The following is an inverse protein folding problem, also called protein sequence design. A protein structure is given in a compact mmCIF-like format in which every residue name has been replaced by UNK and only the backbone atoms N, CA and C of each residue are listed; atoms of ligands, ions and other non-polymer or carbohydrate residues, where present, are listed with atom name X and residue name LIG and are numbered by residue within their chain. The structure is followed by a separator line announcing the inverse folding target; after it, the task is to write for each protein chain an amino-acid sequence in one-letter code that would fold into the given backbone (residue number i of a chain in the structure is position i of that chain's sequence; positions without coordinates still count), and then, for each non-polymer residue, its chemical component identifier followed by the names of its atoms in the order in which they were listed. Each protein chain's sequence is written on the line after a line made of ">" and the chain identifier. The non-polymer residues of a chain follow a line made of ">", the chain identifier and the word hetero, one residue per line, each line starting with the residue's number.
data_IF_673678071650
#
_entry.id   IF_673678071650
#
_cell.length_a   1.000
_cell.length_b   1.000
_cell.length_c   1.000
_cell.angle_alpha   90.00
_cell.angle_beta   90.00
_cell.angle_gamma   90.00
#
_symmetry.space_group_name_H-M   'P 1'
#
loop_
_entity.id
_entity.type
_entity.pdbx_description
1 polymer ?
#
# COMPACT_ATOMS: atom_id res chain seq x y z
N UNK A 1 -45.22 -4.34 -6.10
CA UNK A 1 -43.84 -4.90 -5.76
C UNK A 1 -43.22 -4.33 -7.09
N UNK A 2 -41.65 -3.78 -6.22
CA UNK A 2 -40.88 -3.23 -7.16
C UNK A 2 -40.06 -4.51 -7.77
N UNK A 3 -39.99 -4.39 -9.06
CA UNK A 3 -39.46 -5.03 -9.88
C UNK A 3 -37.68 -5.08 -9.61
N UNK A 4 -37.81 -6.68 -9.45
CA UNK A 4 -35.93 -6.67 -8.71
C UNK A 4 -35.13 -5.70 -9.79
N UNK A 5 -34.49 -5.20 -8.93
CA UNK A 5 -32.90 -4.70 -9.52
C UNK A 5 -32.30 -5.43 -10.49
N UNK A 6 -31.83 -5.14 -12.00
CA UNK A 6 -31.57 -5.98 -13.04
C UNK A 6 -30.07 -5.24 -12.84
N UNK A 7 -28.85 -6.52 -13.43
CA UNK A 7 -27.31 -6.15 -13.50
C UNK A 7 -27.63 -4.48 -14.08
N UNK A 8 -27.82 -4.25 -15.18
CA UNK A 8 -27.99 -2.79 -15.90
C UNK A 8 -28.76 -1.62 -15.13
N UNK A 9 -29.46 -2.01 -14.59
CA UNK A 9 -29.92 -1.19 -13.11
C UNK A 9 -29.24 -0.90 -12.55
N UNK A 10 -28.26 -1.74 -12.12
CA UNK A 10 -26.66 -1.75 -11.02
C UNK A 10 -26.33 -0.93 -11.42
N UNK A 11 -25.45 -1.32 -12.51
CA UNK A 11 -24.30 -0.59 -13.09
C UNK A 11 -24.78 1.07 -13.37
N UNK A 12 -25.82 1.15 -14.01
CA UNK A 12 -26.61 2.44 -14.52
C UNK A 12 -26.14 3.31 -13.00
N UNK A 13 -26.84 2.66 -11.96
CA UNK A 13 -26.91 3.60 -10.46
C UNK A 13 -26.02 3.64 -9.82
N UNK A 14 -24.99 3.24 -9.62
CA UNK A 14 -24.00 2.63 -9.02
C UNK A 14 -22.57 2.68 -9.24
N UNK A 15 -22.22 2.36 -11.00
CA UNK A 15 -20.77 2.45 -11.88
C UNK A 15 -21.20 3.62 -12.11
N UNK A 16 -21.88 3.86 -13.37
CA UNK A 16 -21.88 4.57 -14.32
C UNK A 16 -21.52 6.38 -13.42
N UNK A 17 -20.61 7.12 -14.47
CA UNK A 17 -20.27 8.24 -14.09
C UNK A 17 -20.03 9.09 -15.18
N UNK A 18 -19.82 10.33 -15.47
CA UNK A 18 -19.79 11.22 -16.61
C UNK A 18 -17.78 10.73 -16.68
N UNK A 19 -17.51 10.45 -17.88
CA UNK A 19 -15.85 10.15 -17.94
C UNK A 19 -15.29 10.93 -19.28
N UNK A 20 -15.01 12.37 -19.39
CA UNK A 20 -15.25 13.38 -20.42
C UNK A 20 -13.52 12.90 -20.74
N UNK A 21 -12.59 12.60 -20.23
CA UNK A 21 -11.12 11.88 -20.52
C UNK A 21 -11.19 10.71 -21.54
N UNK A 22 -12.09 9.95 -21.17
CA UNK A 22 -12.39 8.90 -22.17
C UNK A 22 -12.94 9.33 -23.21
N UNK A 23 -12.90 8.92 -24.42
CA UNK A 23 -13.59 9.44 -25.63
C UNK A 23 -14.50 8.03 -25.55
N UNK A 24 -14.99 7.12 -25.54
CA UNK A 24 -16.08 6.41 -24.81
C UNK A 24 -16.13 5.56 -23.34
N UNK A 25 -16.70 5.58 -22.60
CA UNK A 25 -16.92 5.63 -21.17
C UNK A 25 -18.22 3.94 -20.93
N UNK A 26 -18.37 4.10 -19.92
CA UNK A 26 -19.46 2.91 -20.09
C UNK A 26 -21.14 3.33 -20.11
N UNK A 27 -21.34 1.63 -21.04
CA UNK A 27 -22.52 1.77 -21.86
C UNK A 27 -22.37 1.03 -23.21
N UNK A 28 -20.64 0.96 -23.58
CA UNK A 28 -20.62 0.29 -24.76
C UNK A 28 -19.98 -0.93 -24.84
N UNK A 29 -19.68 -2.22 -25.36
CA UNK A 29 -18.70 -3.41 -25.62
C UNK A 29 -17.43 -2.73 -24.77
N UNK A 30 -17.24 -1.97 -25.05
CA UNK A 30 -15.87 -1.26 -24.64
C UNK A 30 -15.17 0.54 -24.61
N UNK A 31 -14.49 0.41 -23.58
CA UNK A 31 -14.33 1.44 -23.92
C UNK A 31 -12.70 2.42 -24.92
N UNK A 32 -13.21 3.59 -25.19
CA UNK A 32 -12.33 4.05 -26.08
C UNK A 32 -11.52 5.05 -25.24
N UNK A 33 -9.96 5.01 -25.20
CA UNK A 33 -9.10 5.47 -24.52
C UNK A 33 -8.16 6.42 -25.80
N UNK A 34 -7.84 7.01 -25.17
CA UNK A 34 -6.62 8.34 -25.95
C UNK A 34 -5.47 8.64 -24.98
N UNK A 35 -4.31 7.58 -25.14
CA UNK A 35 -3.31 8.28 -24.51
C UNK A 35 -2.58 9.44 -24.96
N UNK A 36 -2.58 10.65 -23.98
CA UNK A 36 -1.46 11.86 -24.40
C UNK A 36 -0.45 11.65 -25.26
N UNK A 37 -0.21 12.50 -26.44
CA UNK A 37 1.56 12.71 -27.20
C UNK A 37 2.78 12.67 -25.94
N UNK A 38 3.54 11.37 -26.75
CA UNK A 38 5.06 11.69 -25.82
C UNK A 38 4.64 10.48 -24.76
N UNK A 39 3.40 10.31 -24.15
CA UNK A 39 3.29 9.02 -23.30
C UNK A 39 2.97 8.13 -23.84
N UNK A 40 3.01 6.45 -22.67
CA UNK A 40 2.83 5.54 -22.75
C UNK A 40 2.05 5.20 -21.39
N UNK A 41 0.98 4.02 -21.71
CA UNK A 41 -0.01 3.74 -21.09
C UNK A 41 0.88 2.52 -19.97
N UNK A 42 0.57 3.02 -18.76
CA UNK A 42 0.95 2.25 -17.77
C UNK A 42 -0.86 1.19 -16.90
N UNK A 43 -0.50 0.12 -17.30
CA UNK A 43 -1.70 -0.89 -16.63
C UNK A 43 -1.38 -1.67 -15.81
N UNK A 44 -1.83 -1.65 -14.44
CA UNK A 44 -2.34 -2.84 -13.39
C UNK A 44 -3.20 -3.35 -13.28
N UNK A 45 -3.31 -4.18 -12.38
CA UNK A 45 -4.89 -5.14 -11.69
C UNK A 45 -4.37 -5.63 -10.76
N UNK A 46 -5.29 -5.14 -9.69
CA UNK A 46 -5.52 -5.87 -8.34
C UNK A 46 -6.53 -6.49 -8.28
N UNK A 47 -6.92 -7.58 -7.25
CA UNK A 47 -7.71 -8.61 -7.03
C UNK A 47 -7.67 -7.95 -5.05
N UNK A 48 -9.33 -8.14 -4.99
CA UNK A 48 -9.46 -8.23 -3.45
C UNK A 48 -10.58 -9.00 -3.18
N UNK A 49 -9.79 -10.05 -2.54
CA UNK A 49 -10.83 -11.36 -2.28
C UNK A 49 -11.51 -11.21 -0.58
N UNK A 50 -12.81 -11.33 -0.22
CA UNK A 50 -13.25 -11.51 0.52
C UNK A 50 -12.20 -12.27 1.46
N UNK A 51 -12.46 -11.95 2.81
CA UNK A 51 -11.82 -13.05 3.94
C UNK A 51 -10.19 -13.40 3.85
N UNK A 52 -9.90 -12.88 2.47
CA UNK A 52 -7.92 -12.72 1.98
C UNK A 52 -8.00 -11.40 2.10
N UNK A 53 -7.81 -10.12 1.46
CA UNK A 53 -7.66 -9.05 1.89
C UNK A 53 -8.58 -8.04 2.70
N UNK A 54 -9.49 -8.12 3.30
CA UNK A 54 -10.44 -8.06 3.81
C UNK A 54 -11.34 -8.94 4.61
N UNK A 55 -11.99 -7.72 5.64
CA UNK A 55 -12.70 -8.91 6.15
C UNK A 55 -14.05 -8.94 6.14
N UNK A 56 -14.67 -10.28 6.11
CA UNK A 56 -16.43 -10.08 5.77
C UNK A 56 -17.77 -8.83 6.08
N UNK A 57 -17.28 -8.48 7.05
CA UNK A 57 -17.25 -7.19 8.13
C UNK A 57 -16.86 -6.09 7.42
N UNK A 58 -15.98 -5.96 6.72
CA UNK A 58 -15.50 -4.80 6.49
C UNK A 58 -16.72 -3.63 5.91
N UNK A 59 -16.54 -2.08 6.47
CA UNK A 59 -16.88 -0.98 5.92
C UNK A 59 -17.30 -0.84 4.72
N UNK A 60 -18.57 -0.87 3.84
CA UNK A 60 -18.14 -1.02 2.14
C UNK A 60 -17.53 0.58 2.22
N UNK A 61 -17.97 2.11 2.67
CA UNK A 61 -17.48 3.02 2.04
C UNK A 61 -15.97 2.78 2.35
N UNK A 62 -15.13 2.55 3.54
CA UNK A 62 -13.36 2.03 3.43
C UNK A 62 -13.19 1.35 2.58
N UNK A 63 -13.95 0.00 1.87
CA UNK A 63 -13.75 -1.42 1.03
C UNK A 63 -13.85 -0.82 -0.22
N UNK A 64 -14.77 0.51 -0.76
CA UNK A 64 -14.47 1.10 -1.72
C UNK A 64 -13.31 1.92 -2.04
N UNK A 65 -12.80 2.92 -0.71
CA UNK A 65 -11.82 3.46 -0.75
C UNK A 65 -10.61 2.57 -1.16
N UNK A 66 -10.36 1.46 -0.53
CA UNK A 66 -9.30 0.50 -0.46
C UNK A 66 -9.27 0.07 -1.52
N UNK A 67 -9.95 -0.52 -2.22
CA UNK A 67 -10.29 -1.22 -3.88
C UNK A 67 -9.73 -0.47 -4.62
N UNK A 68 -10.26 1.13 -4.85
CA UNK A 68 -9.07 2.09 -5.55
C UNK A 68 -7.95 2.19 -5.26
N UNK A 69 -7.77 2.51 -3.83
CA UNK A 69 -6.07 2.87 -3.34
C UNK A 69 -5.02 1.98 -3.53
N UNK A 70 -5.11 0.55 -3.60
CA UNK A 70 -3.99 -0.26 -3.71
C UNK A 70 -3.88 -0.08 -5.11
N UNK A 71 -4.79 -0.39 -6.56
CA UNK A 71 -4.59 0.07 -7.60
C UNK A 71 -3.57 1.04 -7.74
N UNK A 72 -4.34 2.52 -7.44
CA UNK A 72 -3.02 3.82 -7.13
C UNK A 72 -2.36 3.71 -6.59
N UNK A 73 -1.68 2.59 -5.79
CA UNK A 73 -0.30 2.64 -5.05
C UNK A 73 0.44 1.79 -6.79
N UNK A 74 0.31 1.03 -7.31
CA UNK A 74 0.86 0.90 -7.95
C UNK A 74 1.03 2.07 -9.53
N UNK A 75 0.02 2.47 -9.80
CA UNK A 75 0.54 4.20 -10.13
C UNK A 75 1.42 5.00 -10.15
N UNK A 76 1.36 5.02 -8.44
CA UNK A 76 2.34 5.98 -7.31
C UNK A 76 4.09 5.20 -7.73
N UNK A 77 3.90 4.02 -7.66
CA UNK A 77 5.49 3.33 -7.96
C UNK A 77 5.72 3.12 -9.31
N UNK A 78 4.95 3.56 -10.06
CA UNK A 78 5.73 4.02 -11.65
C UNK A 78 5.63 5.30 -11.88
N UNK A 79 5.62 6.13 -11.04
CA UNK A 79 5.25 7.43 -11.28
C UNK A 79 4.27 7.74 -12.40
N UNK A 80 3.48 6.88 -12.62
CA UNK A 80 2.16 7.19 -13.50
C UNK A 80 1.30 8.07 -13.19
N UNK A 81 0.76 9.04 -13.67
CA UNK A 81 -0.56 9.99 -13.76
C UNK A 81 -1.55 9.00 -13.87
N UNK A 82 -2.41 8.48 -13.02
CA UNK A 82 -4.03 7.54 -13.10
C UNK A 82 -4.64 8.53 -13.79
N UNK A 83 -5.21 7.87 -14.57
CA UNK A 83 -6.42 8.49 -15.80
C UNK A 83 -7.69 7.42 -15.43
N UNK A 84 -7.42 6.43 -15.77
CA UNK A 84 -9.26 5.35 -15.79
C UNK A 84 -8.92 4.08 -15.04
N UNK A 85 -10.08 3.71 -15.04
CA UNK A 85 -9.95 2.00 -14.32
C UNK A 85 -10.98 1.23 -14.64
N UNK A 86 -11.09 0.46 -14.86
CA UNK A 86 -12.33 -0.53 -14.98
C UNK A 86 -12.46 -1.95 -13.71
N UNK A 87 -13.62 -1.56 -13.20
CA UNK A 87 -13.81 -2.55 -12.10
C UNK A 87 -14.93 -3.95 -12.51
N UNK A 88 -14.28 -5.05 -12.11
CA UNK A 88 -15.28 -6.26 -12.23
C UNK A 88 -15.48 -6.23 -10.58
N UNK A 89 -16.71 -6.49 -10.54
CA UNK A 89 -17.48 -6.97 -9.56
C UNK A 89 -18.03 -8.15 -9.21
N UNK A 90 -17.96 -9.39 -8.23
CA UNK A 90 -18.58 -10.64 -8.03
C UNK A 90 -19.19 -10.00 -6.46
N UNK A 91 -20.64 -9.91 -6.68
CA UNK A 91 -21.66 -9.77 -5.62
C UNK A 91 -22.25 -11.16 -5.24
N UNK A 92 -22.31 -11.30 -3.72
CA UNK A 92 -23.64 -12.81 -3.43
C UNK A 92 -24.63 -12.39 -3.31
N UNK A 93 -25.02 -11.78 -3.52
CA UNK A 93 -26.63 -10.97 -3.40
C UNK A 93 -26.96 -9.02 -3.77
N UNK A 94 -27.65 -8.72 -4.31
CA UNK A 94 -27.82 -7.36 -4.51
C UNK A 94 -28.42 -6.67 -3.28
N UNK A 95 -27.33 -5.52 -2.38
CA UNK A 95 -27.68 -4.65 -1.40
C UNK A 95 -27.56 -3.12 -1.81
N UNK A 96 -28.21 -2.44 -1.69
CA UNK A 96 -28.80 -1.35 -2.44
C UNK A 96 -27.95 -0.35 -1.41
N UNK A 97 -27.53 -0.68 0.05
CA UNK A 97 -27.19 0.30 1.11
C UNK A 97 -25.69 0.14 0.69
N UNK A 98 -25.52 -1.36 0.61
CA UNK A 98 -23.94 -1.40 0.62
C UNK A 98 -23.28 -0.89 -0.71
N UNK A 99 -23.88 -1.44 -1.75
CA UNK A 99 -23.61 -0.50 -2.97
C UNK A 99 -23.33 0.84 -3.05
N UNK A 100 -24.44 1.11 -2.47
CA UNK A 100 -23.99 2.87 -2.39
C UNK A 100 -22.86 3.35 -1.63
N UNK A 101 -22.80 2.95 -0.79
CA UNK A 101 -21.35 3.01 0.28
C UNK A 101 -19.98 2.71 -0.29
N UNK A 102 -20.44 0.98 -0.43
CA UNK A 102 -19.02 1.06 -1.76
C UNK A 102 -18.67 1.91 -2.80
N UNK A 103 -20.09 2.78 -3.64
CA UNK A 103 -19.63 3.30 -4.98
C UNK A 103 -18.93 4.85 -4.24
N UNK A 104 -19.70 5.16 -3.10
CA UNK A 104 -19.50 6.63 -2.26
C UNK A 104 -17.93 6.58 -2.67
N UNK A 105 -17.03 5.60 -1.19
CA UNK A 105 -15.61 5.92 -1.59
C UNK A 105 -15.25 5.24 -2.46
N UNK A 106 -15.40 4.41 -3.23
CA UNK A 106 -14.49 4.09 -4.43
C UNK A 106 -14.53 5.60 -5.55
N UNK A 107 -15.85 6.75 -5.48
CA UNK A 107 -15.64 7.79 -6.50
C UNK A 107 -15.34 8.61 -5.85
N UNK A 108 -15.43 8.98 -4.27
CA UNK A 108 -14.64 10.21 -3.45
C UNK A 108 -12.88 10.10 -3.60
N UNK A 109 -12.54 8.84 -3.97
CA UNK A 109 -10.98 8.77 -3.90
C UNK A 109 -10.70 8.68 -5.42
N UNK A 110 -11.69 8.10 -6.46
CA UNK A 110 -11.25 8.34 -8.00
C UNK A 110 -11.48 10.30 -8.10
N UNK A 111 -12.72 10.67 -7.79
CA UNK A 111 -12.23 12.17 -7.91
C UNK A 111 -11.27 13.02 -6.86
N UNK A 112 -11.00 12.59 -5.96
CA UNK A 112 -9.33 13.19 -5.68
C UNK A 112 -8.39 13.10 -6.37
N UNK A 113 -8.41 11.88 -7.35
CA UNK A 113 -7.14 12.16 -8.09
C UNK A 113 -7.52 12.31 -9.60
N UNK A 114 -8.58 12.87 -10.14
CA UNK A 114 -9.22 12.43 -11.61
C UNK A 114 -9.32 11.74 -12.46
N UNK A 115 -9.46 10.65 -11.79
CA UNK A 115 -9.67 9.07 -12.72
C UNK A 115 -11.35 8.89 -12.51
N UNK A 116 -11.27 8.37 -13.72
CA UNK A 116 -12.63 8.02 -14.41
C UNK A 116 -12.57 6.47 -14.49
N UNK A 117 -13.80 5.96 -13.84
CA UNK A 117 -14.23 4.66 -14.20
C UNK A 117 -14.95 4.68 -15.49
N UNK A 118 -14.47 3.71 -16.48
CA UNK A 118 -14.81 3.56 -18.17
C UNK A 118 -15.36 2.26 -18.34
N UNK A 119 -15.66 1.07 -17.81
CA UNK A 119 -16.15 0.12 -17.66
C UNK A 119 -15.81 -0.75 -16.42
N UNK A 120 -15.86 -2.11 -16.70
CA UNK A 120 -16.06 -2.87 -15.70
C UNK A 120 -17.16 -4.49 -15.94
N UNK A 121 -17.03 -5.23 -15.33
CA UNK A 121 -17.99 -6.34 -15.43
C UNK A 121 -19.03 -6.86 -13.62
N UNK A 122 -19.97 -6.94 -13.71
CA UNK A 122 -20.59 -7.21 -12.72
C UNK A 122 -21.59 -8.47 -12.63
N UNK A 123 -21.18 -9.45 -11.99
CA UNK A 123 -22.07 -10.73 -12.14
C UNK A 123 -21.87 -11.31 -10.21
N UNK A 124 -22.95 -12.75 -10.23
CA UNK A 124 -23.23 -12.90 -9.19
C UNK A 124 -22.16 -14.33 -8.64
N UNK A 125 -21.53 -13.60 -7.38
CA UNK A 125 -20.51 -14.68 -6.90
C UNK A 125 -20.05 -13.94 -5.71
N UNK A 126 -19.33 -15.12 -4.86
CA UNK A 126 -18.84 -14.74 -3.99
C UNK A 126 -18.06 -13.58 -4.01
N UNK A 127 -17.75 -12.32 -2.79
CA UNK A 127 -17.59 -10.88 -2.78
C UNK A 127 -16.30 -10.94 -3.04
N UNK A 128 -15.65 -9.91 -4.70
CA UNK A 128 -14.40 -10.42 -5.53
C UNK A 128 -14.29 -8.93 -5.80
N UNK A 129 -13.36 -8.09 -5.73
CA UNK A 129 -13.15 -6.79 -6.46
C UNK A 129 -12.29 -6.39 -6.93
N UNK A 130 -12.07 -6.72 -8.64
CA UNK A 130 -11.22 -6.38 -9.28
C UNK A 130 -11.29 -5.07 -10.08
N UNK A 131 -9.91 -4.20 -9.84
CA UNK A 131 -9.86 -3.52 -10.98
C UNK A 131 -8.40 -3.26 -11.52
N UNK A 132 -8.95 -3.13 -13.06
CA UNK A 132 -7.64 -2.41 -13.93
C UNK A 132 -7.36 -1.30 -13.87
N UNK A 133 -6.46 -0.69 -13.68
CA UNK A 133 -5.87 0.78 -14.08
C UNK A 133 -5.32 0.91 -14.47
N UNK A 134 -5.39 2.16 -15.42
CA UNK A 134 -4.65 2.87 -16.29
C UNK A 134 -4.02 4.13 -16.30
N UNK A 135 -2.59 4.45 -16.74
CA UNK A 135 -2.52 5.73 -16.12
C UNK A 135 -1.39 5.80 -17.17
N UNK A 136 -0.85 7.22 -17.27
CA UNK A 136 -0.11 7.85 -18.35
C UNK A 136 1.18 8.45 -17.43
N UNK A 137 2.44 7.77 -18.64
CA UNK A 137 3.42 8.43 -18.03
C UNK A 137 4.38 8.56 -19.16
N UNK A 138 5.49 9.41 -19.17
CA UNK A 138 6.42 10.01 -20.19
C UNK A 138 7.53 8.79 -20.36
N UNK A 139 7.59 8.07 -21.58
CA UNK A 139 7.89 7.18 -21.82
C UNK A 139 9.38 6.61 -21.04
N UNK A 140 10.39 7.80 -21.10
CA UNK A 140 11.66 7.51 -20.52
C UNK A 140 11.55 7.71 -18.77
N UNK A 141 10.16 8.37 -18.17
CA UNK A 141 10.08 8.70 -16.90
C UNK A 141 9.45 7.57 -16.25
N UNK A 142 8.98 6.69 -16.37
CA UNK A 142 8.56 5.58 -15.54
C UNK A 142 9.77 4.99 -14.78
N UNK A 143 8.98 5.39 -13.45
CA UNK A 143 9.80 4.48 -12.58
C UNK A 143 10.06 2.58 -12.50
N UNK A 144 10.77 2.37 -11.91
CA UNK A 144 11.17 0.88 -12.18
C UNK A 144 11.81 0.30 -11.28
N UNK A 145 11.99 -1.13 -11.30
CA UNK A 145 12.38 -1.86 -9.86
C UNK A 145 13.86 -1.81 -10.35
N UNK A 146 14.05 -2.25 -11.64
CA UNK A 146 15.61 -3.05 -12.04
C UNK A 146 16.85 -1.70 -12.30
N UNK A 147 16.48 -0.70 -11.76
CA UNK A 147 17.38 0.44 -11.82
C UNK A 147 18.14 0.92 -10.83
N UNK A 148 18.08 0.47 -9.34
CA UNK A 148 18.80 0.80 -8.74
C UNK A 148 20.29 0.54 -8.69
N UNK A 149 21.29 1.56 -7.95
CA UNK A 149 23.25 1.39 -8.18
C UNK A 149 23.32 0.91 -7.06
N UNK A 150 24.59 0.52 -6.69
CA UNK A 150 25.37 0.92 -5.52
C UNK A 150 25.87 1.69 -5.07
N UNK A 151 25.63 2.15 -3.64
CA UNK A 151 25.99 3.67 -3.65
C UNK A 151 24.57 4.34 -3.66
N UNK A 152 23.90 4.23 -3.93
CA UNK A 152 22.00 4.38 -3.87
C UNK A 152 21.58 4.25 -2.57
N UNK A 153 21.15 5.37 -1.94
CA UNK A 153 20.22 5.64 -0.55
C UNK A 153 19.08 4.64 -0.89
N UNK A 154 18.51 3.96 -0.05
CA UNK A 154 16.85 3.76 0.59
C UNK A 154 16.76 4.16 1.48
N UNK A 155 14.96 4.90 0.41
CA UNK A 155 14.11 5.78 1.30
C UNK A 155 12.84 4.85 1.28
N UNK A 156 12.04 5.56 2.70
CA UNK A 156 10.48 5.21 2.51
C UNK A 156 9.79 6.05 3.07
N UNK A 157 8.93 6.25 2.31
CA UNK A 157 7.62 7.34 2.75
C UNK A 157 6.55 7.27 4.05
N UNK A 158 5.89 7.62 4.46
CA UNK A 158 4.92 7.61 5.72
C UNK A 158 5.85 6.72 6.69
N UNK A 159 4.89 5.77 7.02
CA UNK A 159 5.40 5.02 8.31
C UNK A 159 4.75 3.46 7.82
N UNK A 160 5.42 2.91 8.83
CA UNK A 160 5.33 0.99 8.45
C UNK A 160 4.78 0.39 9.24
N UNK A 161 3.69 -0.44 9.17
CA UNK A 161 3.60 -1.77 9.99
C UNK A 161 2.36 -1.16 10.84
N UNK A 162 1.81 -0.45 10.24
CA UNK A 162 0.27 0.55 10.94
C UNK A 162 -0.87 -0.59 10.38
N UNK A 163 -0.82 -0.88 9.40
CA UNK A 163 -1.89 -1.76 8.81
C UNK A 163 -2.05 -3.43 9.58
N UNK A 164 -0.70 -3.97 9.74
CA UNK A 164 -0.11 -5.54 9.77
C UNK A 164 -0.96 -5.41 11.94
N UNK A 165 -0.35 -3.90 12.55
CA UNK A 165 -0.56 -3.84 13.93
C UNK A 165 -2.61 -4.03 14.03
N UNK A 166 -3.26 -2.92 13.14
CA UNK A 166 -4.48 -3.48 13.17
C UNK A 166 -5.59 -4.29 12.75
N UNK A 167 -4.89 -4.72 11.73
CA UNK A 167 -5.39 -6.62 10.98
C UNK A 167 -4.99 -7.41 12.37
N UNK A 168 -3.83 -7.45 13.03
CA UNK A 168 -3.46 -8.52 14.32
C UNK A 168 -4.52 -8.10 14.86
N UNK A 169 -4.74 -6.62 15.53
CA UNK A 169 -6.16 -6.26 16.93
C UNK A 169 -7.30 -7.02 16.53
N UNK A 170 -7.48 -6.80 15.10
CA UNK A 170 -9.05 -7.19 14.61
C UNK A 170 -9.24 -8.43 14.44
N UNK A 171 -7.74 -9.35 14.36
CA UNK A 171 -8.34 -10.51 14.48
C UNK A 171 -8.09 -11.64 15.60
N UNK A 172 -7.88 -10.96 16.87
CA UNK A 172 -7.78 -11.00 18.07
C UNK A 172 -6.21 -11.29 18.52
N UNK A 173 -5.11 -11.83 17.69
CA UNK A 173 -3.79 -12.11 18.14
C UNK A 173 -3.11 -10.97 18.88
N UNK A 174 -3.63 -9.53 18.90
CA UNK A 174 -3.27 -8.65 19.82
C UNK A 174 -4.24 -7.41 20.20
N UNK A 175 -3.69 -7.08 21.27
CA UNK A 175 -5.13 -5.99 22.03
C UNK A 175 -4.37 -4.74 22.25
N UNK A 176 -5.29 -3.55 21.50
CA UNK A 176 -4.91 -1.94 21.33
C UNK A 176 -6.06 -1.17 22.26
N UNK A 177 -5.41 -0.47 22.48
CA UNK A 177 -6.67 0.27 23.43
C UNK A 177 -7.26 1.21 22.15
N UNK A 178 -8.95 1.65 21.91
CA UNK A 178 -9.48 2.22 21.22
C UNK A 178 -8.82 3.50 20.60
N UNK A 179 -7.92 4.14 21.33
CA UNK A 179 -7.17 5.44 20.60
C UNK A 179 -6.25 5.12 20.12
N UNK A 180 -5.14 3.73 20.33
CA UNK A 180 -4.51 3.35 19.21
C UNK A 180 -4.98 2.50 18.32
N UNK A 181 -6.07 1.87 18.39
CA UNK A 181 -7.00 1.10 17.29
C UNK A 181 -7.18 2.56 16.39
N UNK A 182 -7.90 3.17 16.53
CA UNK A 182 -8.22 4.30 16.23
C UNK A 182 -6.81 5.07 15.20
N UNK A 183 -5.96 5.38 15.97
CA UNK A 183 -4.63 5.56 15.48
C UNK A 183 -4.11 4.51 13.65
N UNK A 184 -4.67 3.46 13.77
CA UNK A 184 -3.50 2.34 13.06
C UNK A 184 -4.41 2.28 11.98
N UNK A 185 -5.99 2.26 12.29
CA UNK A 185 -6.82 1.62 11.59
C UNK A 185 -6.91 2.23 10.24
N UNK A 186 -6.93 3.54 9.75
CA UNK A 186 -6.68 4.19 8.48
C UNK A 186 -5.33 3.54 7.86
N UNK A 187 -4.60 3.14 8.27
CA UNK A 187 -3.32 2.53 7.15
C UNK A 187 -4.10 1.41 6.84
N UNK A 188 -4.71 0.36 7.78
CA UNK A 188 -5.58 -1.07 6.96
C UNK A 188 -6.47 -0.80 6.23
N UNK A 189 -7.16 0.17 6.60
CA UNK A 189 -8.82 0.25 5.74
C UNK A 189 -9.37 1.35 4.75
N UNK A 190 -8.08 2.61 4.82
CA UNK A 190 -8.27 3.83 3.47
C UNK A 190 -6.37 4.09 3.59
N UNK A 191 -6.11 3.14 3.25
CA UNK A 191 -4.54 3.49 2.55
C UNK A 191 -4.78 5.06 1.66
N UNK A 192 -3.65 5.83 1.98
CA UNK A 192 -3.74 6.71 1.34
C UNK A 192 -2.22 6.39 0.18
N UNK A 193 -2.46 6.14 -1.55
CA UNK A 193 -1.89 6.39 -2.69
C UNK A 193 -0.59 7.20 -2.71
N UNK A 194 0.67 6.56 -2.68
CA UNK A 194 1.47 8.02 -2.89
C UNK A 194 1.80 8.41 -4.27
N UNK A 195 0.27 9.22 -4.97
CA UNK A 195 0.88 9.51 -6.52
C UNK A 195 2.08 10.80 -6.75
N UNK A 196 1.03 11.96 -6.23
CA UNK A 196 2.05 13.19 -6.08
C UNK A 196 4.11 13.18 -5.60
N UNK A 197 4.37 11.68 -4.64
CA UNK A 197 5.10 11.55 -4.87
C UNK A 197 5.95 10.59 -5.87
N UNK A 198 5.25 9.99 -6.67
CA UNK A 198 5.58 8.99 -7.42
C UNK A 198 6.13 9.75 -8.23
N UNK A 199 5.18 10.80 -8.79
CA UNK A 199 5.30 11.81 -9.92
C UNK A 199 6.06 13.09 -9.64
N UNK A 200 6.99 12.91 -8.24
CA UNK A 200 7.96 13.89 -7.99
C UNK A 200 9.14 13.39 -7.86
N UNK A 201 9.11 12.28 -7.89
CA UNK A 201 10.46 11.58 -7.64
C UNK A 201 10.77 10.88 -9.46
N UNK A 202 10.19 10.81 -10.50
CA UNK A 202 10.58 10.71 -11.67
C UNK A 202 11.60 12.13 -12.15
N UNK A 203 12.81 11.11 -12.42
CA UNK A 203 13.88 11.72 -13.00
C UNK A 203 15.19 11.92 -11.73
N UNK A 204 14.50 11.27 -10.28
CA UNK A 204 15.35 11.43 -8.75
C UNK A 204 15.29 10.55 -8.73
N UNK A 205 14.50 9.27 -8.84
CA UNK A 205 14.66 7.92 -8.19
C UNK A 205 15.15 7.36 -9.48
N UNK A 206 16.63 6.31 -8.79
CA UNK A 206 16.98 5.20 -9.90
C UNK A 206 15.98 4.24 -9.84
N UNK A 207 15.09 3.08 -9.03
CA UNK A 207 14.49 2.83 -8.57
C UNK A 207 13.25 2.74 -7.83
N UNK A 208 11.87 2.33 -7.72
CA UNK A 208 10.90 2.37 -6.93
C UNK A 208 10.13 1.48 -7.03
N UNK A 209 9.09 1.00 -5.89
CA UNK A 209 8.31 0.09 -5.48
C UNK A 209 6.81 0.58 -4.42
N UNK A 210 5.92 0.03 -4.46
CA UNK A 210 5.11 -0.02 -3.15
C UNK A 210 5.28 -0.38 -2.62
N UNK A 211 4.86 -1.04 -1.26
CA UNK A 211 5.11 -1.35 -0.37
C UNK A 211 3.72 -2.29 0.02
N UNK A 212 3.45 -3.21 -0.22
CA UNK A 212 2.25 -4.66 -0.54
C UNK A 212 2.32 -5.30 0.48
N UNK A 213 3.20 -6.45 0.24
CA UNK A 213 3.94 -7.31 0.87
C UNK A 213 4.64 -7.03 2.55
N UNK A 214 5.15 -6.31 2.48
CA UNK A 214 5.93 -5.45 3.82
C UNK A 214 7.13 -5.06 2.54
N UNK A 215 7.77 -4.08 3.85
CA UNK A 215 9.45 -3.87 3.47
C UNK A 215 10.23 -4.78 2.46
N UNK A 216 10.68 -5.81 3.48
CA UNK A 216 11.59 -6.66 2.88
C UNK A 216 10.98 -7.82 2.01
N UNK A 217 9.99 -7.79 1.53
CA UNK A 217 9.27 -8.47 0.39
C UNK A 217 9.82 -7.76 -0.97
N UNK A 218 8.79 -6.18 -0.94
CA UNK A 218 8.68 -5.55 -1.65
C UNK A 218 10.55 -5.23 -2.33
N UNK A 219 11.27 -4.29 -1.08
CA UNK A 219 12.58 -3.80 -1.30
C UNK A 219 13.30 -5.03 -2.32
N UNK A 220 12.98 -6.39 -1.45
CA UNK A 220 14.06 -7.53 -2.47
C UNK A 220 13.39 -7.74 -3.94
N UNK A 221 12.19 -7.47 -4.35
CA UNK A 221 11.92 -7.23 -5.80
C UNK A 221 13.11 -6.37 -6.75
N UNK A 222 13.05 -4.92 -5.74
CA UNK A 222 14.14 -4.46 -6.12
C UNK A 222 15.77 -4.44 -6.25
N UNK A 223 16.20 -4.77 -5.46
CA UNK A 223 17.11 -6.35 -5.33
C UNK A 223 17.46 -6.98 -6.27
N UNK A 224 16.89 -7.38 -6.33
CA UNK A 224 16.81 -8.71 -7.66
C UNK A 224 16.35 -8.21 -8.80
N UNK A 225 15.60 -7.49 -9.16
CA UNK A 225 15.35 -7.05 -10.30
C UNK A 225 16.87 -6.39 -10.93
N UNK A 226 17.43 -5.25 -10.03
CA UNK A 226 19.02 -4.58 -10.07
C UNK A 226 20.43 -5.34 -9.71
N UNK A 227 19.65 -7.21 -9.79
CA UNK A 227 20.84 -7.12 -8.99
C UNK A 227 22.19 -6.72 -8.12
N UNK A 228 21.09 -6.23 -7.07
CA UNK A 228 22.25 -5.34 -5.73
C UNK A 228 21.68 -6.40 -4.60
N UNK A 229 22.38 -5.70 -3.38
CA UNK A 229 22.23 -6.35 -2.08
C UNK A 229 21.83 -4.19 -1.66
N UNK A 230 20.97 -4.46 -0.15
CA UNK A 230 20.87 -3.65 0.68
C UNK A 230 21.53 -3.43 2.03
N UNK A 231 21.88 -2.40 2.87
CA UNK A 231 22.16 -2.62 4.52
C UNK A 231 21.19 -1.88 4.86
N UNK A 232 20.59 -1.93 5.39
CA UNK A 232 19.04 -1.40 5.90
C UNK A 232 19.60 -1.29 7.60
N UNK A 233 19.44 0.06 8.16
CA UNK A 233 19.23 0.15 9.95
C UNK A 233 17.82 0.21 10.41
N UNK A 234 17.79 -0.95 11.22
CA UNK A 234 16.20 -0.95 11.50
C UNK A 234 16.02 0.35 12.46
N UNK A 235 16.98 1.28 13.52
CA UNK A 235 16.38 1.96 14.28
C UNK A 235 16.25 3.17 13.91
N UNK A 236 15.93 3.65 11.88
CA UNK A 236 15.78 4.27 10.80
C UNK A 236 14.41 4.15 10.37
N UNK A 237 14.09 3.18 10.53
CA UNK A 237 12.78 2.94 10.05
C UNK A 237 11.41 3.44 10.25
N UNK A 238 10.96 4.65 9.57
CA UNK A 238 9.62 5.08 9.91
C UNK A 238 8.58 4.62 10.45
N UNK A 239 8.11 4.58 12.04
CA UNK A 239 7.03 4.20 12.75
C UNK A 239 6.16 5.15 13.18
N UNK A 240 5.09 4.48 13.49
CA UNK A 240 4.24 5.49 14.42
C UNK A 240 4.59 5.94 15.93
N UNK A 241 3.93 6.54 16.76
CA UNK A 241 4.45 6.30 18.05
C UNK A 241 3.58 5.11 18.50
N UNK A 242 2.36 4.75 18.13
CA UNK A 242 1.86 3.35 18.53
C UNK A 242 2.77 2.04 18.80
N UNK A 243 3.35 1.88 17.20
CA UNK A 243 4.49 0.99 16.84
C UNK A 243 5.46 1.17 17.66
N UNK A 244 5.71 2.50 17.86
CA UNK A 244 7.44 2.33 18.72
C UNK A 244 7.20 2.19 20.00
N UNK A 245 5.92 2.85 20.77
CA UNK A 245 5.82 2.44 21.99
C UNK A 245 5.43 0.67 22.43
N UNK A 246 5.29 -0.06 21.25
CA UNK A 246 5.43 -1.29 21.43
C UNK A 246 7.36 -1.75 20.91
N UNK A 247 7.96 -1.09 19.98
CA UNK A 247 8.78 -1.92 19.36
C UNK A 247 9.87 -1.29 20.78
N UNK A 248 9.70 -0.21 21.97
CA UNK A 248 10.65 -0.28 22.75
C UNK A 248 10.09 -1.16 24.28
N UNK A 249 11.49 -1.39 24.74
CA UNK A 249 11.44 -2.44 25.49
C UNK A 249 10.70 -1.60 26.94
N UNK A 250 10.42 -2.56 27.93
CA UNK A 250 9.42 -2.05 29.01
C UNK A 250 10.77 -1.96 30.09
N UNK A 251 11.62 -0.83 30.25
CA UNK A 251 12.33 -0.35 31.66
C UNK A 251 11.27 -1.82 32.66
N UNK A 252 12.81 -2.15 33.35
CA UNK A 252 12.11 -3.21 34.66
C UNK A 252 11.08 -1.88 35.71
N UNK A 253 10.44 -2.21 36.62
CA UNK A 253 10.01 -1.31 37.26
C UNK A 253 10.67 -1.05 38.40
N UNK A 254 11.04 0.43 38.39
CA UNK A 254 12.00 0.70 39.60
C UNK A 254 11.67 0.42 41.12
N UNK A 255 11.33 -0.65 41.03
CA UNK A 255 11.17 -0.84 42.57
C UNK A 255 11.24 -2.46 43.24
N UNK A 256 11.83 -2.54 44.23
CA UNK A 256 12.69 -3.92 44.37
C UNK A 256 11.71 -5.12 44.61
N UNK A 257 10.80 -5.78 43.95
CA UNK A 257 10.01 -6.55 43.59
C UNK A 257 10.58 -7.82 43.51
N UNK A 258 11.26 -9.04 43.98
CA UNK A 258 11.99 -10.32 43.06
C UNK A 258 11.29 -10.44 41.78
N UNK A 259 12.12 -10.78 40.53
CA UNK A 259 11.63 -10.90 39.52
C UNK A 259 10.65 -12.00 39.43
N UNK A 260 9.58 -11.58 38.93
CA UNK A 260 8.83 -13.27 38.73
C UNK A 260 9.32 -14.06 37.12
N UNK A 261 9.58 -15.48 37.74
CA UNK A 261 10.23 -15.92 36.72
C UNK A 261 9.22 -16.42 35.23
N UNK A 262 9.05 -15.01 34.79
CA UNK A 262 8.37 -15.16 33.58
C UNK A 262 8.52 -14.10 33.20
N UNK A 263 9.94 -13.75 31.67
CA UNK A 263 9.86 -13.28 30.73
C UNK A 263 8.49 -13.03 30.18
N UNK A 264 7.64 -11.76 30.18
CA UNK A 264 6.85 -11.64 29.04
C UNK A 264 5.30 -11.79 29.41
N UNK A 265 5.01 -12.08 30.13
CA UNK A 265 3.71 -12.25 30.13
C UNK A 265 2.73 -11.06 30.07
N UNK A 266 3.15 -9.53 29.83
CA UNK A 266 2.46 -8.39 29.70
C UNK A 266 2.37 -8.37 28.10
N UNK A 267 3.02 -9.14 26.94
CA UNK A 267 2.92 -8.48 26.06
C UNK A 267 2.68 -10.18 24.89
N UNK A 268 1.57 -9.93 24.16
CA UNK A 268 1.34 -11.31 23.26
C UNK A 268 2.27 -11.48 22.44
N UNK A 269 3.02 -11.90 21.84
CA UNK A 269 3.96 -11.99 20.77
C UNK A 269 5.35 -11.45 21.01
N UNK A 270 5.91 -10.57 22.03
CA UNK A 270 7.59 -10.57 22.18
C UNK A 270 7.70 -9.43 21.18
N UNK A 271 9.09 -8.68 21.23
CA UNK A 271 10.00 -7.81 20.73
C UNK A 271 9.51 -8.33 18.64
N UNK A 272 10.27 -9.28 18.61
CA UNK A 272 9.80 -10.03 17.51
C UNK A 272 8.70 -9.73 16.28
N UNK A 273 7.62 -9.87 16.87
CA UNK A 273 6.33 -9.79 15.99
C UNK A 273 5.92 -8.11 15.83
N UNK A 274 6.50 -7.57 17.03
CA UNK A 274 6.53 -5.83 16.03
C UNK A 274 7.16 -5.89 14.87
N UNK A 275 8.66 -6.28 15.40
CA UNK A 275 9.88 -6.05 14.25
C UNK A 275 9.20 -6.83 13.26
N UNK A 276 8.34 -7.54 12.68
CA UNK A 276 8.01 -8.04 12.17
C UNK A 276 6.91 -7.47 10.85
N UNK A 277 6.13 -7.09 12.11
CA UNK A 277 4.91 -5.93 11.49
C UNK A 277 5.30 -5.09 10.74
N UNK A 278 6.49 -4.23 10.81
CA UNK A 278 7.25 -3.60 10.60
C UNK A 278 8.11 -4.10 9.43
N UNK A 279 8.27 -5.29 9.14
CA UNK A 279 9.70 -5.44 7.91
C UNK A 279 9.02 -6.35 6.94
N UNK A 280 7.98 -7.05 7.44
CA UNK A 280 6.90 -7.96 6.21
C UNK A 280 5.98 -7.75 6.68
N UNK A 281 5.10 -7.23 7.24
CA UNK A 281 3.61 -6.32 7.32
C UNK A 281 3.49 -5.85 6.14
N UNK A 282 1.89 -6.60 5.51
CA UNK A 282 1.40 -5.85 3.98
C UNK A 282 0.70 -4.57 4.59
N UNK A 283 -0.09 -4.12 3.51
CA UNK A 283 -0.67 -3.24 3.15
C UNK A 283 -0.62 -2.22 3.67
N UNK A 284 0.99 -1.17 3.74
CA UNK A 284 1.03 -0.10 4.27
C UNK A 284 0.94 0.78 2.73
N UNK A 285 1.11 0.35 1.35
CA UNK A 285 0.87 1.35 0.52
C UNK A 285 1.68 2.62 0.65
N UNK A 286 2.65 2.48 1.38
CA UNK A 286 3.82 3.51 1.16
C UNK A 286 4.62 2.97 -0.05
N UNK A 287 5.53 3.84 -0.42
CA UNK A 287 6.84 3.46 -1.44
C UNK A 287 8.32 3.39 -1.07
N UNK A 288 8.74 2.71 -1.39
CA UNK A 288 10.04 2.07 -0.62
C UNK A 288 10.38 2.51 -2.95
N UNK A 289 11.82 3.27 -2.28
CA UNK A 289 12.53 3.99 -3.40
C UNK A 289 14.20 4.05 -3.06
N UNK A 290 15.02 4.01 -4.51
CA UNK A 290 16.37 4.26 -4.19
C UNK A 290 16.56 5.29 -5.11
N UNK A 291 18.11 6.56 -4.66
CA UNK A 291 17.66 7.33 -5.06
C UNK A 291 19.39 7.40 -5.02
N UNK A 292 20.43 8.25 -6.13
CA UNK A 292 21.68 8.24 -5.58
C UNK A 292 22.02 9.33 -4.73
N UNK A 293 22.86 9.30 -4.03
CA UNK A 293 23.48 9.85 -3.04
C UNK A 293 23.23 12.15 -2.78
N UNK A 294 23.47 11.81 -3.77
CA UNK A 294 23.62 13.30 -4.60
C UNK A 294 22.00 14.28 -4.61
N UNK A 295 21.11 13.42 -5.16
CA UNK A 295 19.90 13.46 -4.85
C UNK A 295 19.06 13.73 -3.71
N UNK A 296 19.63 13.70 -2.39
CA UNK A 296 18.84 13.51 -0.89
C UNK A 296 18.84 14.81 -0.62
N UNK A 297 19.14 16.18 -1.06
CA UNK A 297 18.78 17.25 -1.13
C UNK A 297 17.46 17.53 -1.38
N UNK A 298 17.02 16.88 -2.64
CA UNK A 298 16.20 17.16 -3.49
C UNK A 298 14.78 16.29 -2.94
N UNK A 299 15.20 15.18 -2.54
CA UNK A 299 14.35 14.19 -1.68
C UNK A 299 13.84 14.79 -0.15
N UNK A 300 14.84 15.43 0.54
CA UNK A 300 14.12 16.30 1.28
C UNK A 300 13.32 17.62 1.21
N UNK A 301 13.45 17.73 -0.36
CA UNK A 301 12.85 19.10 -0.61
C UNK A 301 11.47 18.85 -1.01
N UNK A 302 11.13 17.25 -1.52
CA UNK A 302 10.23 16.86 -2.03
C UNK A 302 9.66 16.65 -0.80
N UNK A 303 9.80 15.74 0.64
CA UNK A 303 9.26 15.69 1.44
C UNK A 303 8.86 16.81 2.02
N UNK A 304 9.28 17.94 1.99
CA UNK A 304 8.59 18.89 2.71
C UNK A 304 7.81 20.15 1.78
N UNK A 305 8.00 20.07 0.89
CA UNK A 305 6.78 20.16 0.37
C UNK A 305 5.63 19.55 -0.05
N UNK A 306 5.49 18.23 -0.02
CA UNK A 306 4.56 17.68 -0.09
C UNK A 306 3.81 17.24 1.12
N UNK A 307 4.63 18.03 2.40
CA UNK A 307 4.34 17.68 3.91
C UNK A 307 4.25 15.58 3.97
N UNK A 308 5.21 15.24 3.37
CA UNK A 308 4.87 13.64 3.41
C UNK A 308 6.58 13.33 3.85
N UNK A 309 6.92 13.00 5.28
CA UNK A 309 7.71 12.19 5.81
C UNK A 309 8.36 11.19 4.57
N UNK A 310 9.91 11.99 4.31
CA UNK A 310 10.77 10.28 3.65
C UNK A 310 11.61 10.10 4.44
N UNK A 311 12.23 9.12 4.69
CA UNK A 311 13.30 8.32 5.61
C UNK A 311 14.15 7.88 4.68
N UNK A 312 15.32 8.47 5.00
CA UNK A 312 16.75 7.11 4.50
C UNK A 312 16.87 6.14 5.38
N UNK A 313 16.45 5.09 4.86
CA UNK A 313 16.44 3.48 6.03
C UNK A 313 18.10 2.98 5.79
N UNK A 314 18.68 3.20 4.81
CA UNK A 314 20.06 2.24 4.78
C UNK A 314 20.16 2.53 2.65
N UNK A 315 21.06 1.66 2.54
CA UNK A 315 21.71 2.40 1.09
C UNK A 315 21.76 0.47 0.24
N UNK A 316 22.32 0.64 -0.57
CA UNK A 316 22.73 -0.33 -1.93
C UNK A 316 23.98 -0.94 -1.69
N UNK A 317 24.10 -2.27 -2.13
CA UNK A 317 25.15 -2.43 -1.93
C UNK A 317 25.67 -3.52 -2.76
N UNK A 318 27.44 -3.88 -2.86
CA UNK A 318 26.81 -5.07 -3.67
C UNK A 318 27.01 -6.21 -3.36
N UNK A 319 26.30 -7.35 -3.50
CA UNK A 319 26.14 -8.62 -3.36
C UNK A 319 24.48 -9.09 -4.09
N UNK A 320 23.85 -10.21 -3.01
CA UNK A 320 22.34 -10.12 -3.18
C UNK A 320 22.01 -10.51 -1.87
N UNK A 321 20.82 -10.17 -1.58
CA UNK A 321 19.77 -10.11 -0.54
C UNK A 321 19.72 -8.51 -0.07
N UNK A 322 19.00 -8.55 1.28
CA UNK A 322 18.86 -7.83 2.08
C UNK A 322 19.08 -8.05 3.41
N UNK A 323 20.01 -7.32 4.45
CA UNK A 323 20.73 -7.15 5.81
C UNK A 323 20.13 -6.30 6.39
N UNK A 324 19.36 -6.68 7.38
CA UNK A 324 18.79 -5.48 8.38
C UNK A 324 19.48 -5.12 9.95
N UNK A 325 20.36 -4.56 10.05
CA UNK A 325 21.19 -4.49 11.74
C UNK A 325 20.40 -3.74 12.67
N UNK A 326 20.43 -4.19 14.14
CA UNK A 326 19.85 -3.60 14.91
C UNK A 326 20.93 -2.47 15.74
N UNK A 327 20.92 -1.62 16.19
CA UNK A 327 21.71 -0.45 16.41
C UNK A 327 22.89 -1.04 17.70
N UNK A 328 22.76 -2.47 17.67
CA UNK A 328 23.89 -3.31 18.15
C UNK A 328 24.72 -3.82 17.27
N UNK A 329 24.45 -3.39 15.99
CA UNK A 329 24.84 -4.13 15.07
C UNK A 329 25.15 -5.29 14.35
N UNK A 330 24.34 -6.25 14.66
CA UNK A 330 23.75 -7.21 14.76
C UNK A 330 23.21 -7.34 13.98
N UNK A 331 22.74 -8.52 12.64
CA UNK A 331 21.85 -8.53 12.14
C UNK A 331 20.29 -9.18 12.62
N UNK A 332 19.08 -8.93 12.35
CA UNK A 332 17.99 -9.35 12.48
C UNK A 332 17.71 -10.46 11.90
N UNK A 333 17.84 -11.48 12.44
CA UNK A 333 17.64 -12.84 11.69
C UNK A 333 15.81 -13.04 12.46
N UNK A 334 15.76 -12.59 10.45
CA UNK A 334 14.36 -13.06 10.23
C UNK A 334 14.35 -13.06 9.02
N UNK A 335 13.22 -14.25 8.56
CA UNK A 335 13.24 -15.00 6.92
C UNK A 335 12.95 -13.29 6.06
N UNK A 336 13.53 -13.23 5.06
CA UNK A 336 12.77 -12.07 4.50
C UNK A 336 11.68 -12.83 3.56
N UNK A 337 10.41 -12.47 3.81
CA UNK A 337 9.44 -13.53 3.48
C UNK A 337 8.46 -12.14 3.16
N UNK A 338 7.70 -11.89 2.13
CA UNK A 338 6.94 -11.04 1.70
C UNK A 338 5.27 -11.87 2.10
N UNK A 339 4.52 -11.45 2.01
CA UNK A 339 3.07 -12.04 2.07
C UNK A 339 3.29 -13.12 0.57
N UNK A 340 2.81 -14.30 1.09
CA UNK A 340 2.84 -15.37 0.04
C UNK A 340 1.11 -15.90 -0.22
N UNK A 341 0.12 -16.07 -0.89
CA UNK A 341 -0.85 -16.27 -1.20
C UNK A 341 -1.30 -17.98 -1.06
N UNK A 342 0.31 -18.41 -1.19
CA UNK A 342 -0.17 -20.24 -1.66
C UNK A 342 0.65 -20.82 -0.67
N UNK A 343 1.10 -19.79 0.83
CA UNK A 343 2.01 -20.61 1.78
C UNK A 343 0.72 -20.60 3.16
#
# INVERSE_FOLDING_TARGET
>A
MNKPMTEFDLIRRYFTRAAPGALLGVGDDAALLRVSEGNVLAVSTDMLVSGTHFLHDANPFMLGHKTLAVNLSDMAAMGATPRWATLAIALPSVDEVWLERFSAGFFALAQQYGMELVGGDTTRGPLNLCVTIFGEVPEKQALRRGSAQISDEVWVSGTLGDAALALAHLQGRITLSAEEFNACAPALHQPQPRIELGLALRGIASSAIDISDGLLGDLGHILDASQVAAEIDFELLPVSAVMRARLTPLSPPLSGGKPSSSPDKGRPGGLKVFQQFVLSGGDDYELCFTAPAIRHADILGISARLALPLTCIGKVVAGRGCVVDEASGNPIDMEASGYDHFR
#
